data_IF_496792335704
#
_entry.id   IF_496792335704
#
_cell.length_a   1.000
_cell.length_b   1.000
_cell.length_c   1.000
_cell.angle_alpha   90.00
_cell.angle_beta   90.00
_cell.angle_gamma   90.00
#
_symmetry.space_group_name_H-M   'P 1'
#
loop_
_entity.id
_entity.type
_entity.pdbx_description
1 polymer ?
#
# COMPACT_ATOMS: atom_id res chain seq x y z
N UNK A 1 2.61 -17.57 2.87
CA UNK A 1 3.61 -16.55 1.53
C UNK A 1 4.64 -15.31 1.75
N UNK A 2 4.17 -14.08 2.26
CA UNK A 2 4.31 -12.61 2.96
C UNK A 2 5.46 -13.21 3.81
N UNK A 3 5.46 -13.89 4.98
CA UNK A 3 7.04 -14.15 5.45
C UNK A 3 8.24 -14.93 4.89
N UNK A 4 7.92 -15.82 3.89
CA UNK A 4 9.21 -16.02 3.18
C UNK A 4 9.66 -14.91 1.99
N UNK A 5 8.23 -14.45 1.65
CA UNK A 5 9.52 -13.09 0.44
C UNK A 5 9.64 -11.92 1.63
N UNK A 6 9.44 -11.82 2.60
CA UNK A 6 10.11 -11.25 3.88
C UNK A 6 11.53 -11.33 4.12
N UNK A 7 11.74 -12.61 4.59
CA UNK A 7 12.81 -13.30 4.65
C UNK A 7 14.07 -13.25 3.69
N UNK A 8 13.33 -13.59 2.42
CA UNK A 8 14.29 -13.36 1.31
C UNK A 8 14.96 -12.07 1.02
N UNK A 9 16.54 -12.04 1.06
CA UNK A 9 17.38 -10.68 0.16
C UNK A 9 17.19 -10.83 -1.30
N UNK A 10 16.06 -10.55 -1.69
CA UNK A 10 16.22 -10.07 -3.08
C UNK A 10 15.94 -8.49 -3.27
N UNK A 11 16.20 -7.78 -3.92
CA UNK A 11 16.55 -6.20 -4.57
C UNK A 11 14.88 -5.59 -4.86
N UNK A 12 14.42 -6.90 -5.27
CA UNK A 12 12.96 -6.17 -5.95
C UNK A 12 12.08 -6.95 -5.42
N UNK A 13 10.67 -6.68 -4.90
CA UNK A 13 9.55 -7.89 -3.88
C UNK A 13 8.60 -7.10 -4.51
N UNK A 14 7.62 -8.41 -5.10
CA UNK A 14 6.46 -8.27 -5.98
C UNK A 14 5.24 -9.11 -5.20
N UNK A 15 4.15 -7.93 -4.68
CA UNK A 15 3.13 -8.31 -3.41
C UNK A 15 1.78 -8.48 -4.45
N UNK A 16 1.35 -9.49 -4.63
CA UNK A 16 -0.22 -8.91 -5.06
C UNK A 16 -1.17 -9.36 -3.95
N UNK A 17 -2.10 -8.38 -3.62
CA UNK A 17 -2.91 -8.41 -1.95
C UNK A 17 -2.33 -8.76 -1.04
N UNK A 18 -0.96 -8.74 -0.86
CA UNK A 18 -0.38 -9.24 0.98
C UNK A 18 -1.07 -9.40 1.99
N UNK A 19 -1.97 -8.34 2.25
CA UNK A 19 -2.64 -8.20 3.39
C UNK A 19 -4.16 -8.26 3.76
N UNK A 20 -4.72 -8.75 2.14
CA UNK A 20 -6.63 -8.90 2.35
C UNK A 20 -7.17 -9.82 2.84
N UNK A 21 -6.36 -10.77 3.82
CA UNK A 21 -6.80 -12.09 4.44
C UNK A 21 -7.07 -11.81 5.60
N UNK A 22 -6.55 -10.64 5.98
CA UNK A 22 -6.07 -10.34 7.89
C UNK A 22 -7.37 -9.88 8.24
N UNK A 23 -7.42 -10.34 9.47
CA UNK A 23 -7.93 -8.63 10.55
C UNK A 23 -7.34 -7.69 10.47
N UNK A 24 -8.28 -6.69 10.34
CA UNK A 24 -7.64 -5.20 10.66
C UNK A 24 -6.40 -5.19 11.94
N UNK A 25 -6.39 -5.27 13.15
CA UNK A 25 -5.31 -5.06 14.03
C UNK A 25 -3.83 -6.08 13.22
N UNK A 26 -4.03 -6.98 13.32
CA UNK A 26 -2.90 -7.73 12.59
C UNK A 26 -2.41 -7.26 11.23
N UNK A 27 -3.61 -6.85 10.27
CA UNK A 27 -3.19 -6.16 8.78
C UNK A 27 -2.22 -5.17 9.16
N UNK A 28 -2.40 -4.18 10.43
CA UNK A 28 -1.81 -3.02 10.57
C UNK A 28 -0.14 -3.43 10.97
N UNK A 29 -0.11 -4.23 12.04
CA UNK A 29 0.93 -4.33 12.59
C UNK A 29 2.08 -5.39 11.53
N UNK A 30 1.28 -6.64 10.70
CA UNK A 30 2.07 -6.86 9.46
C UNK A 30 2.53 -5.56 8.04
N UNK A 31 1.76 -4.53 8.31
CA UNK A 31 1.98 -3.46 7.10
C UNK A 31 3.21 -2.73 7.91
N UNK A 32 3.21 -2.60 9.37
CA UNK A 32 4.42 -2.13 9.51
C UNK A 32 5.77 -2.76 9.54
N UNK A 33 5.65 -4.06 9.94
CA UNK A 33 6.59 -4.90 10.14
C UNK A 33 7.29 -5.09 8.51
N UNK A 34 6.47 -4.82 7.26
CA UNK A 34 6.78 -5.60 6.15
C UNK A 34 7.72 -4.03 5.14
N UNK A 35 6.61 -2.78 6.27
CA UNK A 35 7.63 -1.50 5.81
C UNK A 35 8.83 -1.24 6.50
N UNK A 36 9.23 -1.11 7.55
CA UNK A 36 10.75 -1.87 8.39
C UNK A 36 11.34 -2.87 7.50
N UNK A 37 10.89 -4.22 7.11
CA UNK A 37 11.70 -5.19 6.76
C UNK A 37 12.08 -5.14 5.50
N UNK A 38 11.21 -4.17 4.76
CA UNK A 38 11.66 -3.81 3.70
C UNK A 38 11.86 -2.38 2.99
N UNK A 39 12.59 -2.08 4.12
CA UNK A 39 13.23 -0.62 4.06
C UNK A 39 14.72 -1.04 2.91
N UNK A 40 14.82 0.47 2.01
CA UNK A 40 15.89 0.26 1.34
C UNK A 40 15.86 -0.91 0.08
N UNK A 41 14.84 -1.68 0.09
CA UNK A 41 14.23 -2.61 -1.75
C UNK A 41 13.36 -1.70 -2.76
N UNK A 42 13.39 -2.12 -3.35
CA UNK A 42 12.16 -1.94 -4.57
C UNK A 42 10.63 -2.64 -4.22
N UNK A 43 10.05 -2.11 -3.89
CA UNK A 43 8.74 -3.00 -3.53
C UNK A 43 7.81 -2.54 -4.93
N UNK A 44 7.51 -3.44 -6.03
CA UNK A 44 6.02 -3.53 -6.55
C UNK A 44 4.77 -3.97 -5.38
N UNK A 45 4.00 -2.68 -5.14
CA UNK A 45 2.39 -3.62 -4.52
C UNK A 45 1.34 -3.35 -5.24
N UNK A 46 0.28 -4.48 -5.45
CA UNK A 46 -0.75 -4.21 -6.00
C UNK A 46 -1.91 -4.54 -4.73
N UNK A 47 -2.61 -3.70 -4.58
CA UNK A 47 -3.92 -3.84 -3.40
C UNK A 47 -4.98 -3.24 -3.71
N UNK A 48 -6.19 -3.88 -3.84
CA UNK A 48 -7.41 -2.89 -3.72
C UNK A 48 -8.05 -2.21 -2.76
N UNK A 49 -7.16 -1.84 -1.32
CA UNK A 49 -7.55 -1.23 0.06
C UNK A 49 -6.62 -0.15 -0.34
N UNK A 50 -7.48 1.13 -0.53
CA UNK A 50 -6.37 2.54 -0.50
C UNK A 50 -6.13 3.00 0.81
N UNK A 51 -6.28 2.49 1.73
CA UNK A 51 -5.96 2.70 3.06
C UNK A 51 -4.30 1.94 3.30
N UNK A 52 -4.34 0.81 2.93
CA UNK A 52 -2.92 -0.17 2.79
C UNK A 52 -2.15 0.68 1.68
N UNK A 53 -2.93 1.49 0.51
CA UNK A 53 -1.40 2.06 -0.33
C UNK A 53 -1.22 2.88 0.05
N UNK A 54 -1.95 4.03 0.47
CA UNK A 54 -2.00 5.25 1.18
C UNK A 54 -0.56 5.20 2.65
N UNK A 55 -0.63 3.99 2.85
CA UNK A 55 -0.18 3.64 4.50
C UNK A 55 1.28 3.23 4.86
N UNK A 56 1.43 2.68 3.08
CA UNK A 56 2.59 2.05 2.85
C UNK A 56 3.43 2.34 1.29
N UNK A 57 2.52 3.04 0.61
CA UNK A 57 3.01 3.49 -0.65
C UNK A 57 4.00 5.21 -0.28
N UNK A 58 5.07 4.95 -1.01
CA UNK A 58 5.99 6.22 -1.66
C UNK A 58 5.08 6.69 -2.48
N UNK A 59 5.06 5.76 -3.94
CA UNK A 59 4.32 6.41 -4.93
C UNK A 59 2.86 5.61 -5.13
N UNK A 60 1.96 6.12 -5.90
CA UNK A 60 0.85 5.51 -5.82
C UNK A 60 0.30 5.81 -6.84
N UNK A 61 -0.17 4.65 -7.94
CA UNK A 61 -0.88 4.49 -9.05
C UNK A 61 -2.35 4.15 -8.86
N UNK A 62 -3.14 5.05 -9.62
CA UNK A 62 -5.16 4.14 -9.54
C UNK A 62 -4.73 3.80 -10.85
N UNK A 63 -5.42 2.46 -10.89
CA UNK A 63 -5.70 2.19 -12.19
C UNK A 63 -7.40 1.99 -12.34
N UNK A 64 -8.25 2.47 -13.71
CA UNK A 64 -9.08 2.55 -13.85
C UNK A 64 -9.65 1.86 -15.58
N UNK A 65 -11.00 1.82 -15.34
CA UNK A 65 -11.40 1.77 -17.03
C UNK A 65 -11.45 -0.14 -17.22
N UNK A 66 -11.78 -0.15 -18.57
CA UNK A 66 -11.82 -1.49 -19.22
C UNK A 66 -11.43 -1.24 -20.84
N UNK A 67 -10.12 -1.33 -20.89
CA UNK A 67 -9.27 -2.12 -20.63
C UNK A 67 -8.69 -1.33 -19.41
N UNK A 68 -7.60 -1.40 -18.35
CA UNK A 68 -6.90 -0.71 -17.37
C UNK A 68 -6.33 0.41 -18.04
N UNK A 69 -6.32 1.52 -17.23
CA UNK A 69 -5.43 2.93 -18.01
C UNK A 69 -4.70 3.21 -16.78
N UNK A 70 -3.35 3.45 -16.60
CA UNK A 70 -2.77 3.72 -15.45
C UNK A 70 -2.91 5.63 -14.90
N UNK A 71 -3.12 6.20 -13.73
CA UNK A 71 -3.42 7.37 -13.80
C UNK A 71 -1.84 7.89 -13.29
N UNK A 72 -1.75 9.04 -13.32
CA UNK A 72 -0.72 9.99 -12.63
C UNK A 72 -0.50 9.10 -11.53
N UNK A 73 0.71 9.35 -10.62
CA UNK A 73 1.63 9.02 -9.52
C UNK A 73 1.40 10.27 -8.61
N UNK A 74 0.16 9.63 -7.31
CA UNK A 74 0.35 10.35 -6.05
C UNK A 74 1.48 9.97 -5.24
N UNK A 75 1.51 10.50 -4.77
CA UNK A 75 3.23 10.90 -3.52
C UNK A 75 2.54 11.34 -2.31
N UNK A 76 1.79 10.77 -0.70
CA UNK A 76 1.45 11.13 -0.50
C UNK A 76 2.30 11.62 0.97
N UNK A 77 2.28 12.30 1.50
CA UNK A 77 3.52 13.30 2.97
C UNK A 77 3.42 11.92 3.60
N UNK A 78 4.79 12.17 4.61
CA UNK A 78 4.76 11.56 5.90
C UNK A 78 5.47 10.23 5.82
N UNK A 79 6.05 9.82 6.82
CA UNK A 79 6.99 8.67 6.72
C UNK A 79 6.22 7.64 6.86
N UNK A 80 6.79 6.36 6.10
CA UNK A 80 6.44 5.25 5.84
C UNK A 80 6.61 4.35 7.05
N UNK A 81 6.00 3.55 7.51
CA UNK A 81 4.22 3.48 7.64
C UNK A 81 3.45 4.32 8.15
N UNK A 82 2.66 5.35 7.40
CA UNK A 82 1.96 6.66 7.79
C UNK A 82 0.93 6.00 8.91
N UNK A 83 0.61 7.03 9.77
CA UNK A 83 -0.49 6.79 10.92
C UNK A 83 -1.57 6.52 10.36
N UNK A 84 -2.20 5.24 10.92
CA UNK A 84 -4.03 5.32 10.35
C UNK A 84 -5.12 6.48 10.98
N UNK A 85 -4.51 6.83 11.93
CA UNK A 85 -5.18 8.09 12.50
C UNK A 85 -4.47 9.65 12.29
N UNK A 86 -4.02 9.14 11.00
CA UNK A 86 -3.41 10.83 10.44
C UNK A 86 -4.92 11.82 9.74
N UNK A 87 -5.49 12.60 10.39
CA UNK A 87 -6.46 13.24 9.62
C UNK A 87 -6.17 13.38 7.98
N UNK A 88 -4.67 13.86 7.26
CA UNK A 88 -4.31 14.14 5.92
C UNK A 88 -4.07 12.73 5.11
N UNK A 89 -3.85 11.64 6.26
CA UNK A 89 -4.02 10.15 5.25
C UNK A 89 -5.65 9.53 5.78
N UNK A 90 -6.55 9.88 6.17
CA UNK A 90 -7.78 10.05 6.03
C UNK A 90 -8.83 10.52 5.10
N UNK A 91 -8.36 12.39 4.78
CA UNK A 91 -9.02 12.77 3.67
C UNK A 91 -8.19 11.57 2.37
N UNK A 92 -7.52 11.49 2.29
CA UNK A 92 -6.84 11.48 1.10
C UNK A 92 -7.24 9.81 0.63
N UNK A 93 -7.39 9.14 1.71
CA UNK A 93 -8.28 7.65 1.60
C UNK A 93 -9.36 8.23 0.93
N UNK A 94 -10.44 9.09 1.75
CA UNK A 94 -11.82 9.75 1.01
C UNK A 94 -11.74 9.78 -0.24
N UNK A 95 -10.98 10.51 -0.73
CA UNK A 95 -10.72 11.28 -2.20
C UNK A 95 -10.75 9.65 -3.08
N UNK A 96 -9.60 8.89 -2.41
CA UNK A 96 -9.08 7.75 -3.68
C UNK A 96 -10.49 7.28 -3.17
N UNK A 97 -11.21 6.78 -2.16
CA UNK A 97 -12.00 5.75 -2.61
C UNK A 97 -13.80 6.34 -3.25
N UNK A 98 -13.46 7.73 -3.42
CA UNK A 98 -14.53 8.35 -4.45
C UNK A 98 -14.04 8.14 -5.58
N UNK A 99 -12.74 8.12 -6.34
CA UNK A 99 -13.01 7.98 -7.50
C UNK A 99 -12.58 6.59 -8.00
N UNK A 100 -12.42 5.40 -6.78
CA UNK A 100 -12.60 3.64 -7.20
C UNK A 100 -13.64 3.38 -7.01
N UNK A 101 -14.79 4.16 -6.83
CA UNK A 101 -16.81 4.20 -7.03
C UNK A 101 -16.73 4.49 -8.24
N UNK A 102 -16.03 5.09 -9.00
CA UNK A 102 -16.87 5.57 -10.04
C UNK A 102 -16.15 5.05 -11.50
#
# INVERSE_FOLDING_TARGET
ALARTLMEDKPLVLMDEPFSALDAITRLRLQKTAAETLAGRTVLMVTHDPLEALRIGDRLHVMTGRPAVMGPALEPSGPVPRRVDDPDLLAHQAELLRRLAE
#
